data_IF_578800249771
#
_entry.id   IF_578800249771
#
_cell.length_a   1.000
_cell.length_b   1.000
_cell.length_c   1.000
_cell.angle_alpha   90.00
_cell.angle_beta   90.00
_cell.angle_gamma   90.00
#
_symmetry.space_group_name_H-M   'P 1'
#
loop_
_entity.id
_entity.type
_entity.pdbx_description
1 polymer ?
#
# COMPACT_ATOMS: atom_id res chain seq x y z
N UNK A 1 -30.17 20.02 19.12
CA UNK A 1 -29.48 19.95 18.33
C UNK A 1 -28.79 18.73 18.33
N UNK A 2 -29.10 17.23 17.98
CA UNK A 2 -28.61 16.09 17.96
C UNK A 2 -27.16 15.57 16.90
N UNK A 3 -26.13 15.87 17.37
CA UNK A 3 -24.58 15.51 16.70
C UNK A 3 -25.09 13.93 16.13
N UNK A 4 -24.97 14.13 14.46
CA UNK A 4 -24.82 12.68 14.32
C UNK A 4 -23.23 12.23 14.05
N UNK A 5 -23.15 10.91 14.71
CA UNK A 5 -21.95 10.55 15.17
C UNK A 5 -21.32 10.41 13.13
N UNK A 6 -20.17 11.27 13.37
CA UNK A 6 -19.46 11.05 11.86
C UNK A 6 -19.40 9.71 11.96
N UNK A 7 -20.07 8.83 10.43
CA UNK A 7 -18.77 7.65 10.50
C UNK A 7 -17.51 7.64 9.71
N UNK A 8 -16.59 8.09 10.36
CA UNK A 8 -15.27 7.88 10.10
C UNK A 8 -14.71 6.15 9.70
N UNK A 9 -14.41 6.16 8.52
CA UNK A 9 -13.60 4.75 8.20
C UNK A 9 -12.55 5.26 7.56
N UNK A 10 -11.36 4.25 7.74
CA UNK A 10 -10.11 4.69 7.62
C UNK A 10 -10.05 3.47 5.59
N UNK A 11 -9.86 4.06 4.87
CA UNK A 11 -9.46 3.55 3.45
C UNK A 11 -8.59 2.60 3.78
N UNK A 12 -8.41 1.80 2.88
CA UNK A 12 -7.07 0.64 2.48
C UNK A 12 -6.27 1.99 1.57
N UNK A 13 -4.99 1.60 1.14
CA UNK A 13 -4.14 2.64 1.21
C UNK A 13 -4.15 2.86 -0.38
N UNK A 14 -4.48 1.64 -0.78
CA UNK A 14 -4.63 1.81 -2.29
C UNK A 14 -5.75 2.89 -2.58
N UNK A 15 -6.76 2.69 -1.98
CA UNK A 15 -8.02 3.44 -2.33
C UNK A 15 -7.53 4.86 -1.49
N UNK A 16 -6.72 5.35 -0.70
CA UNK A 16 -6.34 6.97 -0.35
C UNK A 16 -5.24 6.84 -1.67
N UNK A 17 -4.69 6.66 -2.01
CA UNK A 17 -3.61 7.07 -3.08
C UNK A 17 -4.41 7.52 -4.23
N UNK A 18 -5.47 6.25 -4.63
CA UNK A 18 -5.98 6.45 -5.91
C UNK A 18 -6.90 7.79 -5.46
N UNK A 19 -7.57 8.34 -4.77
CA UNK A 19 -7.90 9.77 -4.24
C UNK A 19 -7.15 11.08 -4.93
N UNK A 20 -5.52 10.49 -3.65
CA UNK A 20 -4.98 11.65 -3.76
C UNK A 20 -4.22 11.93 -4.79
N UNK A 21 -3.59 10.86 -5.94
CA UNK A 21 -3.95 10.98 -7.92
C UNK A 21 -4.50 11.92 -7.95
N UNK A 22 -6.01 11.47 -7.97
CA UNK A 22 -7.46 12.42 -8.51
C UNK A 22 -7.21 14.02 -8.43
N UNK A 23 -6.78 14.39 -6.74
CA UNK A 23 -6.54 15.33 -6.89
C UNK A 23 -5.08 16.35 -7.24
N UNK A 24 -4.34 15.69 -7.86
CA UNK A 24 -3.41 16.02 -8.78
C UNK A 24 -1.63 15.77 -7.80
N UNK A 25 -2.06 14.82 -6.69
CA UNK A 25 -0.69 14.74 -5.52
C UNK A 25 0.03 13.48 -6.61
N UNK A 26 1.42 13.85 -6.79
CA UNK A 26 2.32 13.14 -6.94
C UNK A 26 2.40 12.38 -6.47
N UNK A 27 2.91 10.60 -6.36
CA UNK A 27 2.58 9.63 -6.02
C UNK A 27 3.79 8.89 -6.52
N UNK A 28 4.38 7.57 -5.88
CA UNK A 28 5.49 6.97 -6.45
C UNK A 28 4.57 5.86 -7.12
N UNK A 29 5.13 5.08 -8.57
CA UNK A 29 4.87 4.06 -8.95
C UNK A 29 4.69 2.73 -7.93
N UNK A 30 3.77 2.09 -7.81
CA UNK A 30 3.13 1.13 -6.47
C UNK A 30 2.05 0.29 -7.98
N UNK A 31 2.39 -1.05 -7.30
CA UNK A 31 0.58 -2.00 -7.90
C UNK A 31 0.18 -3.07 -6.75
N UNK A 32 -0.85 -2.99 -6.63
CA UNK A 32 -1.34 -4.12 -5.10
C UNK A 32 -1.47 -5.52 -6.45
N UNK A 33 -0.99 -6.24 -5.54
CA UNK A 33 -0.78 -7.55 -5.44
C UNK A 33 -1.69 -8.89 -4.76
N UNK A 34 -2.06 -10.00 -4.69
CA UNK A 34 -2.46 -10.76 -4.19
C UNK A 34 -1.65 -12.13 -3.65
N UNK A 35 -0.42 -12.21 -4.28
CA UNK A 35 -0.02 -13.08 -4.45
C UNK A 35 1.63 -13.20 -4.37
N UNK A 36 2.38 -13.74 -4.06
CA UNK A 36 4.11 -13.54 -4.17
C UNK A 36 4.58 -13.40 -5.39
N UNK A 37 3.89 -14.68 -6.07
CA UNK A 37 4.08 -14.57 -7.80
C UNK A 37 4.15 -13.00 -8.58
N UNK A 38 2.73 -12.59 -7.97
CA UNK A 38 2.73 -11.24 -8.54
C UNK A 38 3.12 -9.86 -8.03
N UNK A 39 4.05 -10.27 -6.89
CA UNK A 39 4.67 -8.82 -6.46
C UNK A 39 6.27 -9.00 -6.88
N UNK A 40 6.74 -10.65 -7.10
CA UNK A 40 7.58 -10.45 -7.54
C UNK A 40 7.78 -9.86 -9.15
N UNK A 41 6.52 -10.27 -10.17
CA UNK A 41 6.44 -10.27 -11.76
C UNK A 41 6.62 -7.97 -11.38
N UNK A 42 5.47 -7.38 -10.16
CA UNK A 42 5.05 -6.13 -10.29
C UNK A 42 7.02 -5.37 -9.98
N UNK A 43 7.28 -6.26 -8.86
CA UNK A 43 8.81 -5.66 -8.43
C UNK A 43 10.01 -5.46 -9.58
N UNK A 44 9.83 -6.81 -10.26
CA UNK A 44 10.73 -6.48 -11.39
C UNK A 44 10.14 -5.09 -12.37
N UNK A 45 9.11 -5.26 -12.74
CA UNK A 45 8.49 -4.25 -13.90
C UNK A 45 8.91 -2.61 -13.27
N UNK A 46 8.93 -2.49 -11.73
CA UNK A 46 9.07 -1.21 -11.06
C UNK A 46 10.36 -0.95 -11.14
N UNK A 47 11.17 -2.12 -10.66
CA UNK A 47 12.67 -1.42 -10.68
C UNK A 47 13.20 -1.39 -9.25
N UNK A 48 14.42 -2.16 -8.27
CA UNK A 48 14.82 -2.99 -7.45
C UNK A 48 15.93 -1.42 -7.11
N UNK A 49 15.77 -1.08 -5.60
CA UNK A 49 14.74 -1.84 -4.50
C UNK A 49 13.19 -1.54 -4.26
N UNK A 50 12.39 -2.61 -3.78
CA UNK A 50 11.44 -2.07 -3.66
C UNK A 50 10.95 -2.20 -1.68
N UNK A 51 9.83 -1.83 -1.61
CA UNK A 51 9.04 -1.98 -0.24
C UNK A 51 7.93 -2.63 -0.89
N UNK A 52 8.01 -3.86 0.40
CA UNK A 52 6.24 -4.59 0.39
C UNK A 52 5.75 -4.09 1.54
N UNK A 53 4.56 -4.20 1.51
CA UNK A 53 3.38 -4.05 3.06
C UNK A 53 2.39 -4.47 2.47
N UNK A 54 1.52 -4.65 3.78
CA UNK A 54 0.05 -5.57 3.78
C UNK A 54 -0.59 -4.21 3.07
N UNK A 55 -1.96 -3.89 2.07
CA UNK A 55 -2.62 -3.10 1.93
C UNK A 55 -4.16 -3.80 2.84
N UNK A 56 -5.44 -3.02 2.80
CA UNK A 56 -6.34 -3.67 3.38
C UNK A 56 -7.15 -2.38 4.26
N UNK A 57 -8.33 -2.40 4.14
CA UNK A 57 -9.35 -1.33 5.08
C UNK A 57 -8.70 -1.91 6.62
N UNK A 58 -8.65 -0.63 7.42
CA UNK A 58 -8.55 -0.85 8.75
C UNK A 58 -7.02 -1.33 9.05
N UNK A 59 -6.26 -1.55 7.69
CA UNK A 59 -4.84 -1.81 8.71
C UNK A 59 -3.88 -0.48 8.35
N UNK A 60 -3.97 -0.04 9.58
CA UNK A 60 -3.03 1.03 10.38
C UNK A 60 -1.94 0.37 10.88
N UNK A 61 -1.02 0.78 11.34
CA UNK A 61 0.33 0.67 12.04
C UNK A 61 1.11 -0.73 11.76
N UNK A 62 1.39 -0.81 10.18
CA UNK A 62 1.82 -1.65 9.56
C UNK A 62 3.08 -2.77 9.66
N UNK A 63 4.09 -1.25 10.38
CA UNK A 63 5.51 -1.65 10.88
C UNK A 63 5.47 -2.10 12.42
N UNK A 64 4.94 -1.73 12.87
CA UNK A 64 4.74 -2.45 14.80
C UNK A 64 4.45 -4.02 14.51
N UNK A 65 3.16 -4.29 13.54
CA UNK A 65 2.87 -5.50 13.14
C UNK A 65 3.62 -6.37 12.41
N UNK A 66 4.80 -5.90 11.61
CA UNK A 66 5.72 -6.54 10.99
C UNK A 66 5.44 -6.88 9.64
N UNK A 67 3.96 -6.19 9.47
CA UNK A 67 3.55 -5.92 7.90
C UNK A 67 4.17 -5.18 7.01
N UNK A 68 5.43 -4.47 7.06
CA UNK A 68 6.45 -4.05 5.97
C UNK A 68 7.73 -4.85 5.64
N UNK A 69 8.18 -4.72 4.70
CA UNK A 69 9.17 -5.22 4.04
C UNK A 69 9.91 -4.39 3.41
N UNK A 70 11.40 -3.57 3.96
CA UNK A 70 12.25 -2.66 3.42
C UNK A 70 13.07 -3.19 2.70
N UNK A 71 13.53 -3.09 1.38
CA UNK A 71 14.71 -3.02 1.15
C UNK A 71 15.07 -4.21 0.12
N UNK A 72 13.89 -4.57 -0.24
CA UNK A 72 13.66 -5.96 -0.97
C UNK A 72 14.48 -5.54 -2.27
N UNK A 73 15.83 -6.12 -2.57
CA UNK A 73 16.92 -5.96 -3.71
C UNK A 73 16.90 -6.85 -4.46
N UNK A 74 16.15 -7.62 -4.72
CA UNK A 74 16.20 -8.90 -5.99
C UNK A 74 14.75 -9.62 -5.81
N UNK A 75 14.47 -10.44 -6.82
CA UNK A 75 13.24 -11.45 -6.89
C UNK A 75 12.98 -12.09 -5.87
N UNK A 76 14.41 -12.72 -5.43
CA UNK A 76 14.26 -14.05 -4.17
C UNK A 76 13.98 -13.28 -2.91
N UNK A 77 14.17 -11.37 -2.54
CA UNK A 77 13.46 -11.24 -1.61
C UNK A 77 12.24 -10.79 -1.47
N UNK A 78 11.81 -10.95 -2.38
CA UNK A 78 10.04 -10.69 -2.46
C UNK A 78 9.52 -11.61 -1.92
#
# INVERSE_FOLDING_TARGET
MLSTPSTSRTLSEAASKALLRAAGVPMADEREVKTASEAAVAASEIGFPVVAKLCGDAIAHKTERGLVRLKLADVDAV
#
